data_IF_028975336512
#
_entry.id   IF_028975336512
#
_cell.length_a   1.000
_cell.length_b   1.000
_cell.length_c   1.000
_cell.angle_alpha   90.00
_cell.angle_beta   90.00
_cell.angle_gamma   90.00
#
_symmetry.space_group_name_H-M   'P 1'
#
loop_
_entity.id
_entity.type
_entity.pdbx_description
1 polymer ?
#
# COMPACT_ATOMS: atom_id res chain seq x y z
N UNK A 1 12.66 5.65 -65.98
CA UNK A 1 11.69 4.66 -65.58
C UNK A 1 10.87 4.15 -64.47
N UNK A 2 11.76 2.83 -63.90
CA UNK A 2 11.80 2.72 -62.50
C UNK A 2 11.97 3.62 -61.21
N UNK A 3 12.64 4.54 -61.21
CA UNK A 3 12.40 5.44 -59.90
C UNK A 3 10.98 6.16 -59.79
N UNK A 4 10.41 6.81 -61.23
CA UNK A 4 8.89 6.91 -60.95
C UNK A 4 8.06 6.32 -59.86
N UNK A 5 8.25 4.99 -60.41
CA UNK A 5 7.01 4.07 -59.70
C UNK A 5 7.59 3.48 -59.00
N UNK A 6 8.30 3.62 -57.97
CA UNK A 6 8.96 3.39 -56.95
C UNK A 6 8.49 4.58 -56.14
N UNK A 7 8.61 5.86 -56.49
CA UNK A 7 8.02 6.93 -55.90
C UNK A 7 6.41 7.17 -55.61
N UNK A 8 5.79 6.85 -56.78
CA UNK A 8 4.29 6.54 -57.00
C UNK A 8 3.71 5.46 -55.67
N UNK A 9 4.40 4.32 -55.51
CA UNK A 9 4.42 3.46 -54.74
C UNK A 9 4.42 4.09 -53.42
N UNK A 10 5.36 4.52 -53.11
CA UNK A 10 5.63 4.96 -51.60
C UNK A 10 4.73 6.22 -50.92
N UNK A 11 4.30 6.64 -52.13
CA UNK A 11 3.16 8.02 -51.94
C UNK A 11 1.83 7.21 -51.58
N UNK A 12 1.43 6.30 -52.52
CA UNK A 12 -0.01 5.88 -52.31
C UNK A 12 0.22 4.64 -51.24
N UNK A 13 0.97 4.28 -50.90
CA UNK A 13 1.59 3.32 -49.57
C UNK A 13 0.87 4.04 -48.71
N UNK A 14 1.71 5.18 -48.03
CA UNK A 14 1.67 6.43 -47.12
C UNK A 14 0.15 6.83 -46.92
N UNK A 15 -0.44 7.29 -48.08
CA UNK A 15 -1.61 7.52 -48.28
C UNK A 15 -2.50 6.78 -47.72
N UNK A 16 -2.66 4.91 -47.66
CA UNK A 16 -2.97 4.17 -47.22
C UNK A 16 -2.79 3.81 -45.95
N UNK A 17 -1.57 4.02 -45.16
CA UNK A 17 -1.34 4.00 -43.84
C UNK A 17 -1.85 5.17 -43.06
N UNK A 18 -1.66 6.52 -43.71
CA UNK A 18 -2.40 7.56 -42.64
C UNK A 18 -3.86 7.23 -43.04
N UNK A 19 -4.36 6.65 -43.98
CA UNK A 19 -6.09 6.53 -43.97
C UNK A 19 -6.79 5.32 -43.05
N UNK A 20 -6.27 4.40 -42.75
CA UNK A 20 -5.80 3.49 -41.68
C UNK A 20 -6.04 4.05 -40.69
N UNK A 21 -4.38 4.70 -39.96
CA UNK A 21 -4.39 5.06 -38.86
C UNK A 21 -5.47 6.42 -38.63
N UNK A 22 -5.58 7.03 -39.33
CA UNK A 22 -6.98 7.69 -38.99
C UNK A 22 -8.39 6.99 -38.72
N UNK A 23 -8.43 5.64 -39.22
CA UNK A 23 -9.72 4.61 -38.76
C UNK A 23 -9.82 4.35 -37.65
N UNK A 24 -8.12 3.58 -37.70
CA UNK A 24 -7.95 2.90 -35.82
C UNK A 24 -8.30 3.74 -34.92
N UNK A 25 -7.71 5.35 -34.80
CA UNK A 25 -7.16 5.95 -33.84
C UNK A 25 -8.52 6.41 -33.05
N UNK A 26 -8.93 6.27 -31.68
CA UNK A 26 -9.85 6.99 -30.80
C UNK A 26 -9.80 8.23 -31.22
N UNK A 27 -8.91 9.30 -31.26
CA UNK A 27 -8.58 10.44 -31.22
C UNK A 27 -9.69 11.34 -32.15
N UNK A 28 -10.48 10.84 -33.26
CA UNK A 28 -11.13 11.06 -34.31
C UNK A 28 -12.63 10.55 -34.08
N UNK A 29 -13.67 11.35 -34.11
CA UNK A 29 -14.75 11.27 -33.83
C UNK A 29 -15.22 10.77 -35.36
N UNK A 30 -16.20 9.53 -35.37
CA UNK A 30 -16.62 9.20 -36.54
C UNK A 30 -17.15 10.13 -37.92
N UNK A 31 -17.82 11.24 -37.80
CA UNK A 31 -17.61 12.56 -38.50
C UNK A 31 -16.43 12.60 -39.34
N UNK A 32 -15.69 13.23 -38.32
CA UNK A 32 -14.07 13.51 -38.90
C UNK A 32 -13.49 11.99 -39.46
N UNK A 33 -13.63 11.16 -39.10
CA UNK A 33 -13.04 9.72 -39.86
C UNK A 33 -13.57 9.89 -41.17
N UNK A 34 -14.92 9.88 -41.58
CA UNK A 34 -15.50 9.84 -42.84
C UNK A 34 -15.11 11.05 -43.57
N UNK A 35 -15.24 11.87 -42.71
CA UNK A 35 -14.55 13.23 -43.87
C UNK A 35 -12.93 13.07 -43.95
N UNK A 36 -12.10 12.98 -43.25
CA UNK A 36 -10.68 12.79 -43.52
C UNK A 36 -10.46 11.42 -44.40
N UNK A 37 -11.79 10.38 -44.54
CA UNK A 37 -11.36 9.14 -45.04
C UNK A 37 -11.27 9.88 -47.14
N UNK A 38 -12.42 10.78 -46.98
CA UNK A 38 -12.94 11.85 -48.29
C UNK A 38 -11.70 11.82 -48.85
N UNK A 39 -11.23 12.58 -48.01
CA UNK A 39 -9.77 13.90 -48.19
C UNK A 39 -8.65 12.89 -48.61
N UNK A 40 -8.59 11.67 -48.72
CA UNK A 40 -7.57 10.80 -49.01
C UNK A 40 -7.59 10.82 -50.53
N UNK A 41 -8.49 11.19 -51.63
CA UNK A 41 -8.33 11.52 -52.88
C UNK A 41 -7.34 12.87 -53.20
N UNK A 42 -6.72 13.42 -51.82
CA UNK A 42 -6.16 14.62 -51.90
C UNK A 42 -5.22 14.87 -50.28
N UNK A 43 -3.88 14.02 -50.29
CA UNK A 43 -3.08 13.59 -48.94
C UNK A 43 -2.76 14.77 -48.53
N UNK A 44 -2.48 15.74 -49.67
CA UNK A 44 -1.69 16.96 -48.45
C UNK A 44 -2.99 17.76 -47.77
N UNK A 45 -4.09 17.87 -48.14
CA UNK A 45 -5.41 18.43 -47.47
C UNK A 45 -5.89 17.33 -46.29
N UNK A 46 -5.69 16.09 -46.69
CA UNK A 46 -5.70 14.68 -45.49
C UNK A 46 -4.85 14.97 -44.43
N UNK A 47 -3.73 15.55 -44.37
CA UNK A 47 -2.70 15.60 -43.48
C UNK A 47 -2.83 16.73 -42.81
N UNK A 48 -3.08 17.62 -43.64
CA UNK A 48 -3.44 19.21 -42.73
C UNK A 48 -4.03 19.26 -42.02
N UNK A 49 -5.53 18.51 -42.33
CA UNK A 49 -7.01 18.07 -41.57
C UNK A 49 -6.46 17.50 -40.48
N UNK A 50 -5.54 16.34 -40.40
CA UNK A 50 -5.36 15.38 -39.40
C UNK A 50 -4.49 16.23 -38.63
N UNK A 51 -3.93 17.19 -38.46
CA UNK A 51 -2.79 18.00 -37.89
C UNK A 51 -3.99 19.08 -37.11
N UNK A 52 -4.93 19.12 -38.02
CA UNK A 52 -6.07 20.53 -37.06
C UNK A 52 -6.90 19.83 -35.96
N UNK A 53 -7.28 18.52 -36.93
CA UNK A 53 -8.55 17.88 -35.51
C UNK A 53 -7.30 17.37 -34.72
N UNK A 54 -6.52 16.75 -34.43
CA UNK A 54 -5.38 16.32 -33.91
C UNK A 54 -5.21 17.22 -32.38
N UNK A 55 -4.83 18.57 -32.83
CA UNK A 55 -5.07 20.03 -31.84
C UNK A 55 -6.38 19.94 -31.62
N UNK A 56 -7.17 20.61 -32.45
CA UNK A 56 -9.10 20.73 -31.86
C UNK A 56 -9.32 19.49 -30.93
N UNK A 57 -9.22 18.36 -30.79
CA UNK A 57 -9.60 17.95 -30.36
C UNK A 57 -8.57 17.50 -28.78
N UNK A 58 -7.24 17.45 -28.80
CA UNK A 58 -6.43 17.56 -27.62
C UNK A 58 -6.96 18.96 -26.87
N UNK A 59 -7.25 19.84 -27.03
CA UNK A 59 -7.64 21.09 -26.44
C UNK A 59 -9.02 20.98 -25.78
N UNK A 60 -10.16 20.20 -27.09
CA UNK A 60 -11.00 19.92 -26.05
C UNK A 60 -11.23 19.22 -25.11
N UNK A 61 -10.63 18.17 -24.85
CA UNK A 61 -10.31 17.03 -24.26
C UNK A 61 -9.71 17.52 -22.86
N UNK A 62 -8.69 18.63 -23.06
CA UNK A 62 -7.61 19.01 -21.93
C UNK A 62 -8.87 20.16 -21.09
N UNK A 63 -9.82 20.95 -22.09
CA UNK A 63 -11.04 21.32 -21.21
C UNK A 63 -12.62 20.83 -20.22
N UNK A 64 -12.10 18.91 -21.11
CA UNK A 64 -13.34 18.51 -20.30
C UNK A 64 -13.42 18.74 -19.11
N UNK A 65 -14.41 18.76 -18.04
CA UNK A 65 -14.87 18.34 -17.12
C UNK A 65 -13.63 16.85 -16.42
N UNK A 66 -13.67 16.06 -17.34
CA UNK A 66 -13.46 14.72 -17.30
C UNK A 66 -11.78 14.81 -16.85
N UNK A 67 -11.45 15.09 -17.76
CA UNK A 67 -9.74 16.01 -17.43
C UNK A 67 -9.73 16.54 -16.34
N UNK A 68 -10.09 17.69 -16.15
CA UNK A 68 -9.87 18.90 -14.58
C UNK A 68 -10.55 17.59 -13.41
N UNK A 69 -10.91 16.74 -13.77
CA UNK A 69 -11.23 15.87 -12.19
C UNK A 69 -10.09 14.78 -12.16
N UNK A 70 -9.93 14.57 -13.39
CA UNK A 70 -8.43 13.32 -13.37
C UNK A 70 -7.43 14.08 -13.00
N UNK A 71 -6.78 15.37 -13.43
CA UNK A 71 -5.93 16.46 -12.91
C UNK A 71 -6.17 16.78 -11.50
N UNK A 72 -6.88 16.91 -10.89
CA UNK A 72 -7.22 17.40 -9.21
C UNK A 72 -6.77 15.90 -8.91
N UNK A 73 -7.78 15.24 -8.83
CA UNK A 73 -7.16 13.67 -8.25
C UNK A 73 -5.93 12.90 -8.37
N UNK A 74 -5.34 13.49 -9.16
CA UNK A 74 -3.79 13.43 -9.73
C UNK A 74 -2.79 14.29 -8.73
N UNK A 75 -2.97 15.07 -8.79
CA UNK A 75 -2.48 16.40 -7.91
C UNK A 75 -2.48 16.28 -6.47
N UNK A 76 -3.94 15.45 -6.20
CA UNK A 76 -4.13 15.27 -4.50
C UNK A 76 -3.22 13.98 -4.42
N UNK A 77 -3.36 12.95 -5.53
CA UNK A 77 -2.65 11.96 -4.73
C UNK A 77 -0.64 11.61 -4.74
N UNK A 78 -0.58 12.51 -5.55
CA UNK A 78 1.07 13.14 -5.24
C UNK A 78 1.24 13.63 -4.00
N UNK A 79 0.08 14.55 -3.67
CA UNK A 79 0.77 15.29 -2.25
C UNK A 79 0.74 14.66 -0.97
N UNK A 80 -0.42 13.15 -1.33
CA UNK A 80 -0.15 12.43 -0.03
C UNK A 80 1.33 11.79 -0.28
N UNK A 81 1.41 11.48 -1.38
CA UNK A 81 3.05 10.59 -1.39
C UNK A 81 3.87 11.12 -0.85
N UNK A 82 3.74 12.62 -1.52
CA UNK A 82 4.60 13.56 -0.70
C UNK A 82 4.93 13.38 0.84
N UNK A 83 3.43 13.63 1.30
CA UNK A 83 3.43 13.83 2.70
C UNK A 83 4.17 12.52 3.19
N UNK A 84 3.30 11.16 2.54
CA UNK A 84 4.36 9.88 2.95
C UNK A 84 6.03 10.22 2.96
N UNK A 85 6.17 10.27 1.88
CA UNK A 85 8.19 10.22 1.74
C UNK A 85 8.52 11.53 2.94
N UNK A 86 7.86 12.95 3.21
CA UNK A 86 7.84 13.57 4.38
C UNK A 86 7.81 12.52 5.60
N UNK A 87 6.47 12.28 5.61
CA UNK A 87 6.72 11.45 7.40
C UNK A 87 8.23 10.56 7.48
N UNK A 88 8.31 9.41 6.60
CA UNK A 88 9.77 8.88 6.44
C UNK A 88 10.53 9.30 6.89
N UNK A 89 11.35 10.10 6.11
CA UNK A 89 12.03 11.12 6.48
C UNK A 89 12.55 11.69 7.71
N UNK A 90 11.33 12.09 8.40
CA UNK A 90 10.78 12.48 10.08
C UNK A 90 11.31 11.37 10.90
N UNK A 91 10.55 10.37 10.63
CA UNK A 91 11.12 9.09 11.62
C UNK A 91 12.38 8.67 11.30
N UNK A 92 13.49 9.51 10.26
CA UNK A 92 14.38 8.07 10.32
C UNK A 92 15.25 9.25 10.60
N UNK A 93 15.00 10.64 10.61
CA UNK A 93 15.52 11.83 11.36
C UNK A 93 15.08 11.95 13.21
N UNK A 94 14.51 10.98 13.61
CA UNK A 94 14.20 10.61 14.89
C UNK A 94 13.46 11.82 15.83
N UNK A 95 13.35 12.68 14.71
CA UNK A 95 11.99 13.95 14.93
C UNK A 95 10.65 13.75 14.93
N UNK A 96 10.20 12.37 14.72
CA UNK A 96 8.57 11.69 15.43
C UNK A 96 8.96 10.59 15.56
N UNK A 97 8.40 10.17 16.62
CA UNK A 97 8.13 8.71 16.79
C UNK A 97 7.34 7.98 16.12
N UNK A 98 7.90 6.51 16.83
CA UNK A 98 7.44 5.33 16.00
C UNK A 98 5.46 5.56 16.09
N UNK A 99 5.15 5.88 17.56
CA UNK A 99 3.32 6.22 17.37
C UNK A 99 3.25 6.79 16.73
N UNK A 100 3.52 8.32 16.70
CA UNK A 100 3.20 9.20 15.48
C UNK A 100 3.57 9.12 13.90
N UNK A 101 4.52 8.38 14.00
CA UNK A 101 4.51 7.52 12.35
C UNK A 101 3.36 6.82 12.11
N UNK A 102 3.23 5.75 12.91
CA UNK A 102 2.05 5.21 12.73
C UNK A 102 0.55 6.08 12.42
N UNK A 103 0.38 6.24 12.79
CA UNK A 103 -0.93 7.44 13.22
C UNK A 103 -1.03 8.04 12.05
N UNK A 104 -0.13 8.61 11.64
CA UNK A 104 -0.10 9.90 10.44
C UNK A 104 -0.13 8.90 9.28
N UNK A 105 0.74 8.10 9.41
CA UNK A 105 0.52 6.98 7.96
C UNK A 105 -1.01 6.27 7.97
N UNK A 106 -1.37 5.70 9.04
CA UNK A 106 -2.52 5.04 8.98
C UNK A 106 -3.85 6.58 8.17
N UNK A 107 -3.62 7.46 8.71
CA UNK A 107 -4.19 8.27 8.08
C UNK A 107 -4.29 8.98 7.02
N UNK A 108 -2.56 8.74 6.16
CA UNK A 108 -2.51 9.05 4.62
C UNK A 108 -3.35 7.91 3.95
N UNK A 109 -3.15 6.38 4.43
CA UNK A 109 -3.33 5.37 4.26
C UNK A 109 -4.98 5.64 3.96
N UNK A 110 -6.04 5.41 4.88
CA UNK A 110 -7.35 5.65 4.94
C UNK A 110 -7.85 6.77 3.61
N UNK A 111 -6.86 8.29 3.89
CA UNK A 111 -7.29 9.16 3.18
C UNK A 111 -7.50 8.92 1.47
N UNK A 112 -6.35 7.94 1.34
CA UNK A 112 -5.78 7.37 -0.21
C UNK A 112 -6.93 6.41 -0.69
N UNK A 113 -7.34 5.74 -0.09
CA UNK A 113 -8.57 4.70 -0.03
C UNK A 113 -9.72 5.40 -0.12
N UNK A 114 -10.58 6.26 0.73
CA UNK A 114 -11.24 7.07 0.50
C UNK A 114 -11.29 8.33 -0.52
N UNK A 115 -10.39 8.38 -1.23
CA UNK A 115 -9.93 8.95 -2.90
C UNK A 115 -10.02 8.23 -4.10
N UNK A 116 -10.08 6.84 -3.47
CA UNK A 116 -9.86 5.92 -4.77
C UNK A 116 -11.45 5.54 -4.79
N UNK A 117 -12.33 5.08 -3.74
CA UNK A 117 -13.35 4.84 -3.29
C UNK A 117 -14.12 6.04 -4.40
N UNK A 118 -14.06 7.11 -3.82
CA UNK A 118 -14.58 8.31 -4.39
C UNK A 118 -15.37 8.66 -5.73
N UNK A 119 -13.54 8.24 -6.39
CA UNK A 119 -13.49 8.04 -7.62
C UNK A 119 -13.98 7.29 -8.61
N UNK A 120 -13.84 6.03 -7.66
CA UNK A 120 -14.58 4.67 -8.88
C UNK A 120 -15.79 5.27 -9.40
N UNK A 121 -16.02 4.17 -10.66
CA UNK A 121 -17.00 4.43 -11.47
C UNK A 121 -18.40 3.80 -10.87
N UNK A 122 -18.62 2.59 -10.10
CA UNK A 122 -19.43 1.83 -8.93
C UNK A 122 -19.84 2.77 -8.04
N UNK A 123 -18.82 4.10 -7.14
CA UNK A 123 -19.24 4.76 -6.24
C UNK A 123 -20.01 5.82 -7.05
N UNK A 124 -19.78 6.87 -8.16
CA UNK A 124 -20.43 7.31 -8.84
C UNK A 124 -21.51 7.16 -9.56
N UNK A 125 -21.96 5.96 -9.86
CA UNK A 125 -23.16 5.22 -10.25
C UNK A 125 -23.80 5.12 -9.06
N UNK A 126 -23.51 3.97 -7.99
CA UNK A 126 -24.14 4.31 -6.69
C UNK A 126 -24.37 5.68 -5.99
N UNK A 127 -23.50 6.79 -6.25
CA UNK A 127 -24.03 7.92 -5.72
C UNK A 127 -25.17 8.64 -6.70
N UNK A 128 -25.04 8.55 -8.08
CA UNK A 128 -26.26 8.43 -8.99
C UNK A 128 -27.45 7.88 -8.72
N UNK A 129 -27.65 6.66 -8.55
CA UNK A 129 -28.68 5.58 -8.18
C UNK A 129 -29.81 6.72 -6.87
N UNK A 130 -28.86 7.34 -5.60
CA UNK A 130 -29.17 7.24 -5.00
C UNK A 130 -29.87 8.70 -4.58
N UNK A 131 -28.92 9.20 -5.51
CA UNK A 131 -29.21 11.13 -5.60
C UNK A 131 -30.64 11.22 -6.29
N UNK A 132 -30.87 10.18 -7.39
CA UNK A 132 -31.85 10.02 -8.23
C UNK A 132 -33.30 9.21 -7.01
N UNK A 133 -33.01 9.03 -6.08
CA UNK A 133 -34.19 8.30 -5.32
C UNK A 133 -34.31 7.07 -5.66
N UNK A 134 -33.81 6.29 -6.10
CA UNK A 134 -33.78 4.63 -6.76
C UNK A 134 -33.06 3.73 -5.59
N UNK A 135 -32.39 4.42 -4.53
CA UNK A 135 -32.15 3.87 -3.47
C UNK A 135 -32.33 4.30 -2.39
N UNK A 136 -32.80 3.42 -1.00
CA UNK A 136 -32.98 4.18 0.26
C UNK A 136 -31.36 4.38 0.96
N UNK A 137 -31.66 5.55 2.25
CA UNK A 137 -30.26 5.39 2.47
C UNK A 137 -29.50 4.54 3.55
N UNK A 138 -30.19 3.30 3.90
CA UNK A 138 -29.71 2.03 4.68
C UNK A 138 -29.45 0.96 2.90
N UNK A 139 -30.40 1.01 2.06
CA UNK A 139 -28.82 0.30 0.97
C UNK A 139 -28.07 1.08 0.14
N UNK A 140 -27.92 2.73 0.12
CA UNK A 140 -26.75 3.08 -0.20
C UNK A 140 -25.42 2.99 1.05
N UNK A 141 -25.76 2.96 2.06
CA UNK A 141 -24.77 2.45 3.16
C UNK A 141 -24.00 1.38 3.13
N UNK A 142 -24.87 0.53 2.83
CA UNK A 142 -24.48 -1.13 2.84
C UNK A 142 -23.76 -1.21 1.57
N UNK A 143 -24.07 -0.84 0.61
CA UNK A 143 -23.86 -1.07 -0.69
C UNK A 143 -22.06 -0.48 -1.03
N UNK A 144 -22.10 1.15 -0.11
CA UNK A 144 -21.05 1.64 -0.18
C UNK A 144 -19.83 0.95 0.84
N UNK A 145 -20.01 0.65 1.84
CA UNK A 145 -19.31 -0.44 2.47
C UNK A 145 -18.97 -1.62 2.14
N UNK A 146 -19.70 -2.46 1.35
CA UNK A 146 -18.84 -3.49 0.60
C UNK A 146 -17.90 -3.25 -0.47
N UNK A 147 -18.60 -1.59 -0.75
CA UNK A 147 -17.35 -1.19 -2.13
C UNK A 147 -16.05 -0.87 -1.40
N UNK A 148 -15.99 -0.30 0.05
CA UNK A 148 -15.26 0.34 0.38
C UNK A 148 -14.18 -1.06 1.19
N UNK A 149 -14.61 -2.02 1.49
CA UNK A 149 -14.37 -3.22 1.39
C UNK A 149 -13.26 -3.81 0.79
N UNK A 150 -13.84 -4.10 -0.85
CA UNK A 150 -13.42 -4.41 -1.96
C UNK A 150 -11.91 -3.10 -2.42
N UNK A 151 -12.42 -1.83 -2.02
CA UNK A 151 -11.23 -0.68 -2.70
C UNK A 151 -10.17 -1.02 -1.70
N UNK A 152 -10.37 -1.25 -0.32
CA UNK A 152 -9.71 -1.67 0.47
C UNK A 152 -8.55 -3.07 0.09
N UNK A 153 -9.39 -3.48 -0.11
CA UNK A 153 -8.23 -5.24 -0.07
C UNK A 153 -8.03 -5.16 -1.55
N UNK A 154 -8.06 -4.56 -2.79
CA UNK A 154 -7.59 -4.02 -3.97
C UNK A 154 -6.30 -2.95 -3.72
N UNK A 155 -6.18 -1.69 -2.63
CA UNK A 155 -5.33 -1.04 -2.48
C UNK A 155 -4.34 -1.73 -1.56
N UNK A 156 -4.89 -2.91 -0.79
CA UNK A 156 -3.55 -3.25 -0.16
C UNK A 156 -2.96 -4.17 -0.95
N UNK A 157 -3.66 -5.11 -2.14
CA UNK A 157 -3.43 -5.90 -2.79
C UNK A 157 -2.58 -5.13 -4.28
N UNK A 158 -2.66 -3.97 -4.77
CA UNK A 158 -2.07 -3.52 -5.43
C UNK A 158 -0.30 -2.54 -5.33
N UNK A 159 -1.08 -2.76 -3.42
CA UNK A 159 0.41 -1.79 -3.06
C UNK A 159 1.07 -2.72 -1.96
N UNK A 160 0.84 -4.12 -2.08
CA UNK A 160 1.63 -4.76 -1.16
C UNK A 160 2.25 -5.75 -2.23
N UNK A 161 3.31 -5.24 -2.41
CA UNK A 161 4.62 -6.14 -3.36
C UNK A 161 5.57 -5.95 -2.09
N UNK A 162 4.97 -6.36 -0.75
CA UNK A 162 5.81 -7.00 -0.35
C UNK A 162 4.81 -7.49 1.10
N UNK A 163 4.07 -7.99 0.73
CA UNK A 163 3.71 -9.55 2.41
C UNK A 163 4.96 -10.12 2.61
N UNK A 164 5.35 -9.94 3.61
CA UNK A 164 7.16 -10.40 3.99
C UNK A 164 6.02 -11.87 4.79
N UNK A 165 6.59 -12.98 4.36
CA UNK A 165 6.20 -14.46 4.92
C UNK A 165 7.24 -14.66 5.36
N UNK A 166 7.17 -14.78 6.98
CA UNK A 166 8.44 -15.17 7.89
C UNK A 166 8.28 -16.24 8.03
N UNK A 167 9.08 -17.59 8.33
CA UNK A 167 9.16 -18.69 9.01
C UNK A 167 9.81 -18.64 10.33
N UNK A 168 9.43 -19.36 11.41
CA UNK A 168 10.27 -19.10 12.42
C UNK A 168 9.86 -19.93 13.15
N UNK A 169 11.04 -21.03 14.29
CA UNK A 169 10.86 -21.97 14.95
C UNK A 169 10.47 -21.55 16.19
N UNK A 170 10.16 -21.88 17.18
CA UNK A 170 9.56 -21.64 18.47
C UNK A 170 9.99 -22.73 19.72
N UNK A 171 10.32 -22.58 20.58
CA UNK A 171 10.91 -22.82 21.56
C UNK A 171 10.16 -24.86 22.17
N UNK A 172 9.07 -24.46 21.62
CA UNK A 172 7.79 -25.89 21.52
C UNK A 172 8.07 -26.59 20.08
N UNK A 173 8.92 -26.53 19.43
CA UNK A 173 9.44 -27.23 18.62
C UNK A 173 8.24 -27.04 17.65
N UNK A 174 7.44 -26.10 16.99
CA UNK A 174 6.22 -25.48 16.51
C UNK A 174 6.88 -24.43 15.34
N UNK A 175 6.67 -24.47 13.70
CA UNK A 175 6.72 -23.91 13.30
C UNK A 175 5.61 -22.70 12.82
N UNK A 176 6.05 -21.20 13.19
CA UNK A 176 4.81 -20.64 12.99
C UNK A 176 5.22 -19.52 11.15
N UNK A 177 4.08 -19.20 10.37
CA UNK A 177 4.41 -19.06 9.24
C UNK A 177 3.49 -17.03 10.24
N UNK A 178 4.25 -16.50 9.92
CA UNK A 178 4.25 -14.81 10.08
C UNK A 178 3.69 -13.98 8.31
N UNK A 179 2.50 -13.50 8.55
CA UNK A 179 2.04 -12.81 6.95
C UNK A 179 2.36 -11.47 7.42
N UNK A 180 2.82 -10.16 7.34
CA UNK A 180 2.43 -9.37 7.25
C UNK A 180 2.89 -8.34 6.48
N UNK A 181 2.88 -6.99 6.57
CA UNK A 181 3.51 -5.92 5.95
C UNK A 181 5.19 -5.63 6.02
N UNK A 182 5.65 -5.10 4.96
CA UNK A 182 7.25 -4.73 4.96
C UNK A 182 7.51 -3.77 6.43
N UNK A 183 8.40 -3.77 7.16
CA UNK A 183 8.49 -3.16 8.56
C UNK A 183 7.84 -3.36 9.77
N UNK A 184 6.88 -3.95 9.57
CA UNK A 184 6.02 -4.22 10.56
C UNK A 184 5.68 -5.62 11.18
N UNK A 185 6.23 -6.36 12.25
CA UNK A 185 5.45 -7.28 12.95
C UNK A 185 4.70 -7.21 13.93
N UNK A 186 4.06 -6.45 14.09
CA UNK A 186 2.73 -5.72 14.60
C UNK A 186 1.76 -5.54 13.74
N UNK A 187 0.61 -6.79 14.34
CA UNK A 187 -0.16 -6.29 13.56
C UNK A 187 -0.10 -7.56 11.73
N UNK A 188 0.65 -8.46 12.48
CA UNK A 188 1.62 -9.26 11.41
C UNK A 188 0.50 -10.52 11.69
N UNK A 189 -0.03 -11.72 10.60
CA UNK A 189 -1.00 -12.35 10.97
C UNK A 189 -0.12 -13.77 11.71
N UNK A 190 -0.69 -14.79 12.23
CA UNK A 190 0.54 -15.63 12.70
C UNK A 190 -0.47 -16.88 12.48
N UNK A 191 -0.10 -17.63 11.49
CA UNK A 191 -0.48 -18.86 11.24
C UNK A 191 0.37 -19.89 11.77
N UNK A 192 -0.12 -21.71 11.79
CA UNK A 192 0.80 -22.83 12.39
C UNK A 192 -0.44 -23.66 11.49
N UNK A 193 0.95 -24.52 10.66
CA UNK A 193 0.19 -25.44 9.54
C UNK A 193 -0.96 -25.25 8.50
N UNK A 194 -0.94 -23.65 8.27
CA UNK A 194 -1.80 -22.56 7.44
C UNK A 194 -3.01 -22.21 8.07
N UNK A 195 -3.18 -22.76 9.23
CA UNK A 195 -4.20 -22.23 10.46
C UNK A 195 -4.29 -21.38 10.70
N UNK A 196 -4.92 -20.00 11.29
CA UNK A 196 -4.72 -19.02 11.79
C UNK A 196 -4.92 -19.06 13.41
N UNK A 197 -4.02 -18.63 14.00
CA UNK A 197 -3.92 -18.80 15.33
C UNK A 197 -4.98 -17.75 16.40
N UNK A 198 -5.63 -17.90 16.87
CA UNK A 198 -6.38 -16.69 17.50
C UNK A 198 -5.68 -16.18 18.74
N UNK A 199 -5.43 -16.62 19.51
CA UNK A 199 -4.80 -16.53 20.86
C UNK A 199 -3.54 -17.42 21.67
N UNK A 200 -2.03 -16.73 21.35
CA UNK A 200 -1.56 -17.61 21.90
C UNK A 200 0.03 -16.99 22.12
N UNK A 201 1.24 -17.09 22.59
CA UNK A 201 2.39 -16.85 22.81
C UNK A 201 3.19 -17.33 22.19
N UNK A 202 4.33 -17.15 21.72
CA UNK A 202 5.41 -17.65 20.70
C UNK A 202 6.54 -16.82 21.10
N UNK A 203 7.31 -17.83 21.70
CA UNK A 203 8.75 -17.83 22.12
C UNK A 203 9.97 -18.53 21.02
N UNK A 204 10.53 -17.50 20.64
CA UNK A 204 11.18 -17.90 19.31
C UNK A 204 12.85 -19.33 19.59
N UNK A 205 12.94 -19.91 18.99
CA UNK A 205 13.95 -21.16 19.48
C UNK A 205 15.06 -20.72 19.54
N UNK A 206 15.69 -19.11 18.64
CA UNK A 206 16.63 -18.52 19.13
C UNK A 206 16.99 -17.78 20.71
N UNK A 207 15.25 -17.45 20.95
CA UNK A 207 15.69 -16.80 22.19
C UNK A 207 16.14 -15.09 22.14
N UNK A 208 15.44 -14.74 20.69
CA UNK A 208 15.63 -13.42 20.41
C UNK A 208 14.25 -12.28 20.67
N UNK A 209 12.95 -13.41 20.67
CA UNK A 209 11.42 -12.81 20.34
C UNK A 209 10.63 -13.81 20.94
N UNK A 210 9.90 -12.92 21.87
CA UNK A 210 8.46 -13.24 21.94
C UNK A 210 7.46 -12.75 21.63
N UNK A 211 6.19 -12.96 20.89
CA UNK A 211 5.14 -12.37 20.17
C UNK A 211 3.64 -12.82 21.39
N UNK A 212 2.86 -11.87 21.07
CA UNK A 212 1.55 -12.33 21.87
C UNK A 212 0.76 -12.03 20.70
N UNK A 213 0.10 -12.92 20.69
CA UNK A 213 -0.62 -12.57 19.95
C UNK A 213 -2.40 -12.63 20.03
N UNK A 214 -3.40 -12.18 19.68
CA UNK A 214 -4.45 -12.13 19.87
C UNK A 214 -5.32 -11.84 18.76
N UNK A 215 -6.51 -12.48 18.48
CA UNK A 215 -7.55 -12.44 17.32
C UNK A 215 -6.81 -13.06 15.92
N UNK A 216 -5.87 -13.60 16.12
CA UNK A 216 -5.22 -13.88 14.47
C UNK A 216 -3.83 -12.93 14.31
N UNK A 217 -3.52 -11.98 14.89
CA UNK A 217 -2.58 -10.58 15.08
C UNK A 217 -1.74 -10.85 15.93
N UNK A 218 -0.37 -10.42 15.77
CA UNK A 218 0.67 -10.22 16.60
C UNK A 218 0.40 -8.72 17.57
N UNK A 219 0.41 -8.51 18.79
CA UNK A 219 -0.51 -7.33 19.33
C UNK A 219 0.94 -6.60 19.76
N UNK A 220 1.85 -7.51 20.53
CA UNK A 220 2.67 -6.86 21.05
C UNK A 220 4.25 -8.18 20.80
N UNK A 221 5.09 -7.36 20.70
CA UNK A 221 6.38 -7.82 20.62
C UNK A 221 7.25 -7.71 21.92
N UNK A 222 8.01 -8.48 22.39
CA UNK A 222 9.57 -8.31 22.95
C UNK A 222 10.72 -9.19 22.77
N UNK A 223 11.73 -8.19 22.74
CA UNK A 223 12.94 -8.65 22.89
C UNK A 223 13.24 -9.62 23.66
N UNK A 224 14.10 -10.62 23.41
CA UNK A 224 14.48 -11.61 24.28
C UNK A 224 16.55 -11.34 24.57
N UNK A 225 16.77 -11.27 25.65
CA UNK A 225 18.04 -11.22 25.92
C UNK A 225 18.09 -11.93 26.92
N UNK A 226 19.32 -13.37 26.28
CA UNK A 226 20.27 -14.15 27.35
C UNK A 226 21.32 -13.85 28.16
N UNK A 227 21.44 -13.36 29.16
CA UNK A 227 22.78 -13.51 29.93
C UNK A 227 23.10 -14.22 30.65
N UNK A 228 23.90 -14.73 30.80
CA UNK A 228 24.30 -15.99 32.18
C UNK A 228 22.87 -16.76 32.06
N UNK A 229 22.09 -16.81 33.35
CA UNK A 229 21.34 -18.01 33.73
C UNK A 229 19.67 -17.10 33.77
N UNK A 230 20.04 -15.95 33.16
CA UNK A 230 18.83 -15.07 32.83
C UNK A 230 18.15 -14.59 31.44
N UNK A 231 17.15 -14.54 31.48
CA UNK A 231 16.86 -14.08 30.43
C UNK A 231 15.93 -12.50 30.93
N UNK A 232 16.10 -11.26 29.90
CA UNK A 232 15.82 -10.15 30.27
C UNK A 232 14.68 -10.02 29.00
N UNK A 233 13.49 -9.84 29.12
CA UNK A 233 12.61 -9.25 28.07
C UNK A 233 12.69 -8.01 28.17
N UNK A 234 12.59 -7.50 27.26
CA UNK A 234 12.68 -6.10 26.76
C UNK A 234 11.45 -5.19 26.09
N UNK A 235 10.89 -4.66 26.60
CA UNK A 235 10.03 -4.20 25.39
C UNK A 235 10.58 -2.94 24.35
N UNK A 236 11.43 -2.69 24.31
CA UNK A 236 12.28 -2.18 23.06
C UNK A 236 13.33 -3.05 22.61
N UNK A 237 13.66 -3.03 21.62
CA UNK A 237 15.42 -3.36 20.98
C UNK A 237 16.62 -2.44 21.40
N UNK A 238 16.52 -1.49 22.50
CA UNK A 238 17.46 -1.40 23.43
C UNK A 238 18.59 -1.71 23.78
N UNK A 239 20.20 -1.51 23.30
CA UNK A 239 21.05 -2.35 24.14
C UNK A 239 21.15 -2.62 25.53
N UNK A 240 20.59 -1.79 26.79
CA UNK A 240 20.31 -2.20 28.17
C UNK A 240 18.90 -2.22 28.46
N UNK A 241 18.55 -3.23 29.45
CA UNK A 241 17.19 -3.52 30.08
C UNK A 241 17.23 -2.16 30.64
N UNK A 242 15.63 -1.45 30.95
CA UNK A 242 15.01 -0.17 31.48
C UNK A 242 14.14 -0.61 32.79
N UNK A 243 13.72 -0.01 33.26
CA UNK A 243 12.69 -0.03 34.63
C UNK A 243 11.38 -0.29 34.05
N UNK A 244 10.99 -1.30 34.02
CA UNK A 244 9.32 -1.90 33.88
C UNK A 244 9.52 -3.40 32.68
N UNK A 245 11.18 -3.56 32.47
CA UNK A 245 11.37 -4.51 31.71
C UNK A 245 11.38 -5.82 32.46
N UNK A 246 11.70 -6.76 32.13
CA UNK A 246 10.93 -8.28 32.87
C UNK A 246 12.12 -9.07 32.86
N UNK A 247 12.60 -9.29 33.72
CA UNK A 247 13.58 -10.58 33.96
C UNK A 247 13.12 -11.93 34.90
N UNK A 248 13.56 -13.42 34.09
CA UNK A 248 13.12 -14.56 34.39
C UNK A 248 14.36 -15.43 34.34
N UNK A 249 14.45 -16.42 35.03
CA UNK A 249 15.34 -17.65 35.04
C UNK A 249 14.88 -18.29 33.56
N UNK A 250 16.24 -19.15 32.78
CA UNK A 250 16.21 -20.05 32.03
C UNK A 250 15.11 -20.62 31.68
N UNK A 251 14.14 -21.17 32.49
CA UNK A 251 12.96 -21.63 32.52
C UNK A 251 11.88 -20.92 32.23
N UNK A 252 11.91 -19.37 32.10
CA UNK A 252 10.90 -18.50 31.86
C UNK A 252 9.69 -18.26 33.57
N UNK A 253 10.67 -19.01 34.78
CA UNK A 253 9.79 -18.31 35.41
C UNK A 253 10.34 -17.36 36.54
N UNK A 254 9.81 -16.59 37.10
CA UNK A 254 10.00 -15.43 37.22
C UNK A 254 11.15 -15.27 38.54
N UNK A 255 12.00 -14.33 38.63
CA UNK A 255 13.34 -13.96 39.26
C UNK A 255 13.09 -13.81 40.91
N UNK A 256 13.38 -13.78 41.63
CA UNK A 256 12.99 -13.63 43.40
C UNK A 256 13.54 -12.43 43.31
N UNK A 257 13.08 -11.60 44.50
CA UNK A 257 13.27 -10.20 44.55
C UNK A 257 14.92 -9.70 44.82
N UNK A 258 15.64 -9.14 44.52
CA UNK A 258 17.23 -9.23 44.45
C UNK A 258 17.54 -7.91 43.24
N UNK A 259 18.99 -7.82 43.76
CA UNK A 259 20.08 -7.06 42.45
C UNK A 259 20.67 -8.26 41.76
N UNK A 260 20.44 -8.29 40.14
CA UNK A 260 20.48 -8.85 39.51
C UNK A 260 21.87 -8.34 38.43
N UNK A 261 23.13 -9.22 38.23
CA UNK A 261 24.33 -8.26 37.38
C UNK A 261 24.22 -8.56 36.22
N UNK A 262 23.94 -7.51 35.18
CA UNK A 262 23.75 -7.06 33.69
C UNK A 262 25.12 -7.34 33.17
N UNK A 263 26.07 -6.32 33.83
CA UNK A 263 27.46 -6.63 32.76
C UNK A 263 28.48 -6.01 34.14
N UNK A 264 29.59 -6.19 33.86
CA UNK A 264 31.00 -5.95 34.69
C UNK A 264 30.06 -4.19 35.81
N UNK A 265 29.63 -3.39 35.03
CA UNK A 265 29.22 -2.10 35.62
C UNK A 265 27.75 -2.33 35.85
N UNK A 266 26.90 -2.99 35.56
CA UNK A 266 25.42 -2.89 35.84
C UNK A 266 25.01 -3.92 36.24
N UNK A 267 23.63 -3.70 37.73
CA UNK A 267 23.01 -4.37 38.03
C UNK A 267 21.40 -3.69 37.92
N UNK A 268 20.61 -4.57 38.29
CA UNK A 268 19.18 -4.05 38.15
C UNK A 268 18.79 -4.80 39.56
N UNK A 269 17.85 -3.58 40.26
CA UNK A 269 16.99 -4.43 41.31
C UNK A 269 15.61 -4.79 41.22
N UNK A 270 15.47 -5.89 40.96
CA UNK A 270 14.18 -6.90 40.42
C UNK A 270 13.20 -7.32 41.38
N UNK A 271 11.79 -6.65 41.59
CA UNK A 271 10.75 -7.06 42.36
C UNK A 271 9.82 -7.98 41.82
N UNK A 272 9.34 -8.70 42.10
CA UNK A 272 8.40 -10.08 41.33
C UNK A 272 8.92 -9.84 40.02
N UNK A 273 9.93 -10.54 39.84
CA UNK A 273 10.59 -10.30 38.30
C UNK A 273 10.70 -9.17 37.32
N UNK A 274 10.63 -7.88 37.77
CA UNK A 274 10.14 -6.59 36.89
C UNK A 274 11.46 -5.88 37.59
N UNK A 275 12.05 -5.08 37.19
CA UNK A 275 13.10 -4.32 37.12
C UNK A 275 12.53 -2.87 37.51
N UNK A 276 12.78 -2.73 38.47
CA UNK A 276 12.51 -1.50 39.45
C UNK A 276 13.53 -0.33 39.52
N UNK A 277 15.07 -0.55 39.27
CA UNK A 277 16.14 0.29 39.53
C UNK A 277 17.12 -0.11 38.19
#
# INVERSE_FOLDING_TARGET
>A
MVEHEIYIGLIVGLIFATTVYVWESKDFSQNQKIFLTICAICAPIQWFLILIFSISNSNNYKNSAEYNAKKINNEYNLSLDTSQKNLVELKEKGLITELEFSEKNDKIVKDKIKNLLINSIEYKQLKSLFDNNLLTQIEFENKKNILEEKVNKEYFTQNNEGEIIIYRDTIDDKKIKIVGSLNSTIGSKVFIDDVLILDDVFIYKSLTHKLIVKNGEIVNRFFLEKKDNLIFEKSSNDLQPKVGDKVYLLNFEAVTNGYYRYSLFTSFLVENGVIIK
#
